data_IF_778002915671
#
_entry.id   IF_778002915671
#
_cell.length_a   1.000
_cell.length_b   1.000
_cell.length_c   1.000
_cell.angle_alpha   90.00
_cell.angle_beta   90.00
_cell.angle_gamma   90.00
#
_symmetry.space_group_name_H-M   'P 1'
#
loop_
_entity.id
_entity.type
_entity.pdbx_description
1 polymer ?
#
# COMPACT_ATOMS: atom_id res chain seq x y z
N UNK A 1 -35.18 15.32 15.94
CA UNK A 1 -34.05 14.65 15.33
C UNK A 1 -34.13 14.10 16.38
N UNK A 2 -34.30 12.10 16.30
CA UNK A 2 -34.07 11.70 17.51
C UNK A 2 -32.82 10.54 18.06
N UNK A 3 -31.74 11.62 17.86
CA UNK A 3 -30.53 11.11 18.41
C UNK A 3 -30.38 11.57 19.65
N UNK A 4 -30.18 10.79 20.84
CA UNK A 4 -29.77 10.59 22.22
C UNK A 4 -28.33 11.19 22.41
N UNK A 5 -28.27 11.97 23.52
CA UNK A 5 -27.15 13.05 24.04
C UNK A 5 -25.72 11.66 24.11
N UNK A 6 -26.37 10.49 24.22
CA UNK A 6 -25.09 9.37 24.44
C UNK A 6 -24.25 9.78 22.73
N UNK A 7 -25.39 9.04 21.78
CA UNK A 7 -24.82 9.19 20.53
C UNK A 7 -24.27 10.73 19.68
N UNK A 8 -25.19 11.48 20.13
CA UNK A 8 -24.48 13.36 20.02
C UNK A 8 -22.96 13.12 20.44
N UNK A 9 -22.67 12.35 21.28
CA UNK A 9 -21.42 12.61 21.88
C UNK A 9 -19.77 11.77 21.07
N UNK A 10 -20.63 10.68 20.43
CA UNK A 10 -19.89 9.83 19.51
C UNK A 10 -20.01 10.44 18.22
N UNK A 11 -20.68 11.59 17.95
CA UNK A 11 -20.61 11.79 16.32
C UNK A 11 -19.86 13.39 16.14
N UNK A 12 -18.94 12.99 15.03
CA UNK A 12 -18.14 14.23 14.75
C UNK A 12 -19.17 15.67 15.22
N UNK A 13 -18.59 17.13 16.15
CA UNK A 13 -18.58 18.49 15.55
C UNK A 13 -18.76 18.87 14.28
N UNK A 14 -19.59 20.30 14.18
CA UNK A 14 -19.23 20.49 12.73
C UNK A 14 -17.92 21.15 12.48
N UNK A 15 -16.87 21.15 13.10
CA UNK A 15 -15.90 21.92 12.87
C UNK A 15 -15.08 20.47 12.67
N UNK A 16 -15.23 19.18 13.41
CA UNK A 16 -14.25 18.35 13.33
C UNK A 16 -14.55 17.35 12.42
N UNK A 17 -15.54 17.64 11.44
CA UNK A 17 -16.53 17.02 10.57
C UNK A 17 -15.58 17.99 9.38
N UNK A 18 -15.93 19.77 9.36
CA UNK A 18 -14.97 20.44 8.25
C UNK A 18 -13.38 20.03 8.10
N UNK A 19 -12.79 19.99 9.15
CA UNK A 19 -11.36 19.10 9.06
C UNK A 19 -11.06 17.91 8.66
N UNK A 20 -11.86 16.97 9.00
CA UNK A 20 -12.03 15.67 8.06
C UNK A 20 -12.41 15.44 6.76
N UNK A 21 -13.23 16.57 6.54
CA UNK A 21 -13.84 16.64 4.98
C UNK A 21 -12.15 17.43 3.91
N UNK A 22 -11.85 18.32 4.63
CA UNK A 22 -10.32 18.68 4.24
C UNK A 22 -9.90 17.68 4.17
N UNK A 23 -9.55 17.03 5.44
CA UNK A 23 -8.16 15.85 4.86
C UNK A 23 -8.51 14.69 3.93
N UNK A 24 -10.00 14.41 3.53
CA UNK A 24 -10.60 13.88 2.76
C UNK A 24 -9.98 14.10 1.73
N UNK A 25 -10.44 15.28 1.10
CA UNK A 25 -10.91 16.11 -0.05
C UNK A 25 -9.24 16.34 -1.01
N UNK A 26 -8.12 16.86 0.37
CA UNK A 26 -7.02 16.51 -0.15
C UNK A 26 -6.46 14.81 -0.56
N UNK A 27 -7.07 14.21 0.13
CA UNK A 27 -6.26 12.39 -0.20
C UNK A 27 -7.22 11.99 -1.62
N UNK A 28 -8.39 12.78 -1.47
CA UNK A 28 -9.10 12.29 -3.18
C UNK A 28 -8.31 12.94 -4.38
N UNK A 29 -7.79 14.02 -4.17
CA UNK A 29 -6.31 14.66 -5.37
C UNK A 29 -5.56 14.00 -5.27
N UNK A 30 -4.98 13.85 -4.30
CA UNK A 30 -4.08 12.91 -4.41
C UNK A 30 -3.87 12.00 -5.15
N UNK A 31 -5.42 10.59 -4.16
CA UNK A 31 -5.26 9.35 -5.36
C UNK A 31 -5.64 9.36 -6.89
N UNK A 32 -6.47 10.70 -7.36
CA UNK A 32 -6.69 10.87 -8.71
C UNK A 32 -5.01 11.20 -9.61
N UNK A 33 -4.40 12.04 -8.90
CA UNK A 33 -3.31 12.38 -9.19
C UNK A 33 -2.39 11.29 -9.46
N UNK A 34 -2.31 10.04 -8.83
CA UNK A 34 -1.31 9.41 -8.50
C UNK A 34 -2.00 7.51 -9.12
N UNK A 35 -2.75 7.90 -9.60
CA UNK A 35 -3.69 6.64 -9.95
C UNK A 35 -4.19 5.62 -9.11
N UNK A 36 -4.36 6.23 -7.75
CA UNK A 36 -4.64 4.88 -6.28
C UNK A 36 -5.62 4.56 -6.66
N UNK A 37 -6.09 2.84 -5.56
CA UNK A 37 -7.33 2.72 -6.09
C UNK A 37 -8.43 3.35 -6.10
N UNK A 38 -8.93 2.83 -7.14
CA UNK A 38 -10.84 4.11 -7.30
C UNK A 38 -11.69 3.57 -6.58
N UNK A 39 -11.58 2.52 -5.92
CA UNK A 39 -12.68 2.01 -4.65
C UNK A 39 -12.53 2.71 -3.75
N UNK A 40 -10.96 2.72 -3.42
CA UNK A 40 -11.34 3.73 -2.23
C UNK A 40 -11.24 5.16 -2.21
N UNK A 41 -10.92 5.69 -3.39
CA UNK A 41 -11.29 7.48 -3.82
C UNK A 41 -12.68 7.48 -3.85
N UNK A 42 -13.63 6.73 -4.38
CA UNK A 42 -14.97 6.24 -4.17
C UNK A 42 -15.49 6.46 -2.87
N UNK A 43 -15.16 5.82 -1.93
CA UNK A 43 -15.19 5.64 -0.47
C UNK A 43 -15.63 6.52 0.15
N UNK A 44 -14.00 7.74 -0.17
CA UNK A 44 -13.57 8.73 0.44
C UNK A 44 -14.63 10.04 -0.32
N UNK A 45 -15.12 10.16 -1.44
CA UNK A 45 -16.07 10.89 -1.80
C UNK A 45 -17.11 10.53 -1.18
N UNK A 46 -17.94 9.10 -1.25
CA UNK A 46 -19.06 8.87 -0.31
C UNK A 46 -19.23 9.12 1.65
N UNK A 47 -17.93 9.47 1.81
CA UNK A 47 -18.02 9.89 3.16
C UNK A 47 -17.85 11.33 3.24
N UNK A 48 -17.11 12.19 2.17
CA UNK A 48 -17.31 13.78 2.37
C UNK A 48 -18.64 14.58 2.02
N UNK A 49 -19.25 13.62 1.30
CA UNK A 49 -20.89 13.83 0.89
C UNK A 49 -21.65 13.89 1.95
N UNK A 50 -21.33 13.23 3.12
CA UNK A 50 -22.30 12.57 4.65
C UNK A 50 -22.73 14.09 5.49
N UNK A 51 -23.14 14.38 6.08
CA UNK A 51 -23.37 15.36 7.25
C UNK A 51 -23.51 15.14 8.87
N UNK A 52 -22.99 13.61 8.82
CA UNK A 52 -22.83 12.87 10.03
C UNK A 52 -22.01 11.94 10.05
N UNK A 53 -20.81 12.01 10.55
CA UNK A 53 -19.85 10.74 10.85
C UNK A 53 -20.17 10.49 12.39
N UNK A 54 -19.39 9.02 12.44
CA UNK A 54 -19.35 9.29 14.10
C UNK A 54 -17.24 9.14 14.18
N UNK A 55 -16.82 9.73 15.60
CA UNK A 55 -15.56 9.40 16.12
C UNK A 55 -14.91 8.11 15.44
N UNK A 56 -15.84 6.93 15.56
CA UNK A 56 -15.66 5.43 15.31
C UNK A 56 -15.20 5.49 13.97
N UNK A 57 -15.62 6.07 13.11
CA UNK A 57 -15.85 6.29 11.60
C UNK A 57 -15.02 6.93 11.01
N UNK A 58 -14.82 8.17 11.56
CA UNK A 58 -13.72 9.00 11.39
C UNK A 58 -12.08 8.20 11.70
N UNK A 59 -12.14 7.86 12.86
CA UNK A 59 -11.07 7.48 13.05
C UNK A 59 -10.24 5.97 11.81
N UNK A 60 -11.44 5.17 11.44
CA UNK A 60 -11.38 4.21 10.70
C UNK A 60 -10.83 4.77 9.40
N UNK A 61 -11.36 5.53 9.11
CA UNK A 61 -10.97 6.40 7.86
C UNK A 61 -10.13 6.65 7.40
N UNK A 62 -9.52 7.75 8.66
CA UNK A 62 -8.09 8.42 8.77
C UNK A 62 -6.93 6.89 8.67
N UNK A 63 -7.20 5.64 9.74
CA UNK A 63 -6.56 4.87 9.63
C UNK A 63 -6.31 4.51 8.25
N UNK A 64 -7.17 3.73 7.67
CA UNK A 64 -7.45 3.30 5.98
C UNK A 64 -6.20 4.01 5.04
N UNK A 65 -6.73 5.43 4.97
CA UNK A 65 -6.02 6.40 4.56
C UNK A 65 -4.14 6.51 4.87
N UNK A 66 -4.34 6.19 5.92
CA UNK A 66 -3.09 6.42 6.29
C UNK A 66 -1.95 4.65 5.97
N UNK A 67 -2.92 3.57 5.84
CA UNK A 67 -2.71 2.74 5.31
C UNK A 67 -2.06 2.33 3.55
N UNK A 68 -3.19 3.44 3.23
CA UNK A 68 -3.38 3.18 1.72
C UNK A 68 -2.28 3.91 1.32
N UNK A 69 -1.72 5.10 1.73
CA UNK A 69 -0.65 6.10 1.51
C UNK A 69 0.69 4.81 1.81
N UNK A 70 0.30 4.80 3.12
CA UNK A 70 1.84 3.50 2.61
C UNK A 70 2.21 2.80 2.18
N UNK A 71 1.40 1.91 1.59
CA UNK A 71 1.07 0.81 0.75
C UNK A 71 1.31 1.19 -0.86
N UNK A 72 0.77 2.27 -0.93
CA UNK A 72 0.96 3.24 -2.35
C UNK A 72 2.77 4.02 -2.96
N UNK A 73 2.98 4.58 -1.42
CA UNK A 73 4.47 4.27 -1.70
C UNK A 73 5.55 3.37 -1.69
N UNK A 74 5.24 1.88 -0.90
CA UNK A 74 6.07 0.98 -0.96
C UNK A 74 5.91 0.16 -2.12
N UNK A 75 4.60 0.41 -2.82
CA UNK A 75 4.80 -0.41 -4.39
C UNK A 75 4.91 0.31 -4.95
N UNK A 76 5.46 1.35 -5.37
CA UNK A 76 5.87 2.58 -6.35
C UNK A 76 7.70 2.59 -6.37
N UNK A 77 8.02 2.09 -4.67
CA UNK A 77 9.42 2.02 -4.61
C UNK A 77 9.89 0.63 -4.53
N UNK A 78 9.26 -0.17 -4.67
CA UNK A 78 9.31 -2.00 -4.93
C UNK A 78 9.60 -1.93 -6.24
N UNK A 79 8.50 -1.23 -6.86
CA UNK A 79 8.53 -1.49 -8.49
C UNK A 79 9.75 -0.94 -9.25
N UNK A 80 10.17 0.27 -8.85
CA UNK A 80 11.26 1.02 -9.08
C UNK A 80 12.45 0.00 -9.26
N UNK A 81 12.43 0.16 -7.47
CA UNK A 81 13.60 -0.92 -7.13
C UNK A 81 13.92 -2.50 -8.02
N UNK A 82 12.92 -2.97 -8.37
CA UNK A 82 12.62 -4.31 -9.11
C UNK A 82 13.36 -3.95 -10.62
N UNK A 83 12.63 -2.95 -11.20
CA UNK A 83 13.56 -2.43 -12.72
C UNK A 83 14.46 -2.11 -12.53
N UNK A 84 15.61 -1.46 -11.27
CA UNK A 84 16.75 -0.70 -11.29
C UNK A 84 17.50 -2.37 -11.13
N UNK A 85 16.73 -3.26 -10.50
CA UNK A 85 17.94 -4.57 -10.38
C UNK A 85 18.02 -5.54 -11.90
N UNK A 86 16.52 -5.67 -12.50
CA UNK A 86 16.37 -5.99 -13.87
C UNK A 86 17.31 -5.22 -14.55
N UNK A 87 17.36 -4.08 -14.77
CA UNK A 87 17.83 -3.50 -15.32
C UNK A 87 19.71 -3.53 -15.18
N UNK A 88 19.90 -3.41 -14.18
CA UNK A 88 21.50 -3.21 -14.21
C UNK A 88 21.99 -5.08 -13.76
N UNK A 89 21.24 -5.55 -13.35
CA UNK A 89 21.58 -7.15 -13.71
C UNK A 89 21.83 -7.66 -15.24
N UNK A 90 20.95 -7.09 -15.88
CA UNK A 90 21.09 -7.69 -17.28
C UNK A 90 22.09 -7.13 -18.01
N UNK A 91 22.32 -5.97 -18.03
CA UNK A 91 23.66 -5.08 -18.41
C UNK A 91 24.66 -5.67 -17.93
N UNK A 92 24.78 -5.90 -16.56
CA UNK A 92 26.34 -6.32 -16.24
C UNK A 92 26.62 -7.73 -16.31
N UNK A 93 25.10 -8.29 -16.39
CA UNK A 93 25.94 -9.64 -17.28
C UNK A 93 26.22 -9.75 -18.79
N UNK A 94 25.77 -9.14 -19.49
CA UNK A 94 25.97 -8.33 -20.94
C UNK A 94 26.95 -8.18 -21.14
N UNK A 95 28.08 -7.28 -20.35
CA UNK A 95 29.03 -7.12 -19.40
C UNK A 95 30.01 -7.86 -19.64
N UNK A 96 29.98 -8.62 -18.21
CA UNK A 96 30.51 -9.92 -17.82
C UNK A 96 30.67 -10.69 -18.97
N UNK A 97 30.09 -11.32 -20.12
CA UNK A 97 29.97 -11.92 -21.47
C UNK A 97 30.57 -11.37 -22.71
N UNK A 98 30.50 -10.16 -22.74
CA UNK A 98 31.60 -9.70 -23.56
C UNK A 98 33.02 -9.19 -23.34
N UNK A 99 33.46 -9.01 -21.85
CA UNK A 99 34.91 -9.36 -21.52
C UNK A 99 35.54 -10.41 -21.95
N UNK A 100 34.49 -11.87 -21.16
CA UNK A 100 35.15 -12.65 -21.10
C UNK A 100 35.41 -13.90 -22.82
N UNK A 101 34.09 -13.34 -23.63
CA UNK A 101 34.59 -13.76 -24.93
C UNK A 101 35.26 -13.21 -25.36
N UNK A 102 35.65 -11.63 -25.31
CA UNK A 102 36.69 -10.56 -26.29
C UNK A 102 36.01 -10.01 -27.42
N UNK A 103 34.61 -10.22 -27.29
CA UNK A 103 34.08 -9.95 -28.62
C UNK A 103 33.38 -8.59 -28.05
N UNK A 104 32.99 -7.53 -28.31
CA UNK A 104 31.88 -6.11 -28.59
C UNK A 104 30.39 -6.86 -29.47
N UNK A 105 29.46 -7.32 -28.68
CA UNK A 105 28.04 -7.51 -29.28
C UNK A 105 27.55 -5.91 -29.38
N UNK A 106 26.72 -5.95 -29.65
CA UNK A 106 25.56 -5.04 -29.82
C UNK A 106 24.41 -5.93 -29.06
N UNK A 107 24.14 -5.75 -27.45
CA UNK A 107 23.07 -6.46 -27.07
C UNK A 107 21.88 -5.90 -27.43
N UNK A 108 20.33 -6.13 -27.54
CA UNK A 108 19.47 -5.57 -27.41
C UNK A 108 19.17 -4.41 -26.13
N UNK A 109 18.73 -3.40 -26.69
CA UNK A 109 18.02 -2.60 -25.37
C UNK A 109 16.60 -3.16 -24.82
N UNK A 110 16.92 -3.16 -23.48
CA UNK A 110 15.61 -3.48 -22.47
C UNK A 110 14.54 -2.02 -22.80
N UNK A 111 13.59 -2.47 -23.47
CA UNK A 111 12.71 -1.52 -23.58
C UNK A 111 11.69 -1.55 -21.74
N UNK A 112 10.78 -0.66 -21.69
CA UNK A 112 9.92 -0.68 -20.87
C UNK A 112 8.66 -2.00 -20.88
N UNK A 113 8.81 -2.10 -21.82
CA UNK A 113 7.07 -3.36 -22.42
C UNK A 113 7.82 -5.01 -21.44
N UNK A 114 9.24 -5.11 -22.17
CA UNK A 114 10.26 -6.14 -21.64
C UNK A 114 10.11 -5.99 -20.33
N UNK A 115 10.99 -4.84 -19.88
CA UNK A 115 10.99 -5.12 -18.10
C UNK A 115 9.59 -5.43 -17.34
N UNK A 116 8.49 -4.57 -18.00
CA UNK A 116 7.31 -4.34 -17.45
C UNK A 116 6.53 -6.06 -17.65
N UNK A 117 7.01 -6.61 -18.44
CA UNK A 117 6.24 -7.94 -18.59
C UNK A 117 6.76 -9.04 -17.55
N UNK A 118 8.32 -8.92 -17.58
CA UNK A 118 9.13 -9.86 -16.24
C UNK A 118 8.83 -9.51 -15.34
N UNK A 119 8.62 -8.09 -14.53
CA UNK A 119 8.37 -8.06 -13.43
C UNK A 119 6.79 -8.14 -12.95
N UNK A 120 6.24 -8.30 -13.57
CA UNK A 120 4.52 -8.50 -13.40
C UNK A 120 4.13 -9.65 -13.57
N UNK A 121 5.32 -10.90 -14.01
CA UNK A 121 4.80 -12.03 -14.25
C UNK A 121 4.99 -12.92 -13.09
N UNK A 122 4.03 -13.50 -12.73
CA UNK A 122 3.91 -14.44 -11.49
C UNK A 122 5.20 -15.45 -11.54
N UNK A 123 5.68 -15.34 -10.65
CA UNK A 123 7.05 -16.91 -10.77
C UNK A 123 6.71 -17.80 -9.83
N UNK A 124 6.11 -17.06 -8.90
CA UNK A 124 5.78 -18.10 -7.34
C UNK A 124 4.97 -18.94 -7.29
N UNK A 125 4.73 -19.99 -6.64
CA UNK A 125 3.73 -21.47 -7.03
C UNK A 125 2.34 -21.08 -6.77
N UNK A 126 2.08 -19.82 -5.74
CA UNK A 126 0.75 -19.22 -5.61
C UNK A 126 0.00 -18.50 -7.00
N UNK A 127 0.83 -18.35 -7.59
CA UNK A 127 0.39 -17.65 -9.04
C UNK A 127 0.22 -16.07 -8.83
N UNK A 128 1.36 -15.39 -7.93
CA UNK A 128 1.00 -13.94 -7.63
C UNK A 128 2.60 -13.68 -7.94
N UNK A 129 2.23 -12.07 -8.54
CA UNK A 129 3.09 -11.22 -8.48
C UNK A 129 3.18 -10.60 -7.19
N UNK A 130 4.26 -9.67 -7.25
CA UNK A 130 4.86 -9.03 -5.78
C UNK A 130 3.61 -7.75 -5.50
N UNK A 131 3.03 -7.29 -6.47
CA UNK A 131 1.81 -6.29 -6.65
C UNK A 131 0.69 -6.87 -5.85
N UNK A 132 0.37 -7.93 -6.19
CA UNK A 132 -0.70 -8.62 -5.84
C UNK A 132 -0.64 -9.16 -4.29
N UNK A 133 0.77 -9.04 -3.71
CA UNK A 133 1.08 -9.68 -2.78
C UNK A 133 0.95 -8.65 -1.71
N UNK A 134 1.25 -7.48 -1.49
CA UNK A 134 1.26 -6.20 -1.46
C UNK A 134 -0.04 -6.07 -0.88
N UNK A 135 -0.73 -5.89 -2.33
CA UNK A 135 -2.05 -5.34 -1.78
C UNK A 135 -3.02 -6.31 -0.96
N UNK A 136 -2.87 -7.61 -0.87
CA UNK A 136 -3.16 -8.71 -0.41
C UNK A 136 -3.03 -8.53 0.93
N UNK A 137 -2.00 -8.48 1.63
CA UNK A 137 -1.38 -7.99 2.77
C UNK A 137 -1.83 -6.72 3.56
N UNK A 138 -1.60 -5.70 2.60
CA UNK A 138 -3.14 -4.06 2.93
C UNK A 138 -4.13 -4.23 3.15
N UNK A 139 -5.01 -5.43 2.66
CA UNK A 139 -6.31 -5.74 2.69
C UNK A 139 -6.45 -6.07 4.32
N UNK A 140 -5.57 -7.52 4.11
CA UNK A 140 -5.83 -8.06 5.93
C UNK A 140 -5.31 -7.11 6.83
N UNK A 141 -4.31 -6.04 7.02
CA UNK A 141 -4.02 -5.36 7.60
C UNK A 141 -5.22 -4.33 8.11
N UNK A 142 -5.90 -3.66 6.74
CA UNK A 142 -7.20 -3.28 6.97
C UNK A 142 -8.60 -3.73 7.64
N UNK A 143 -8.57 -4.84 7.30
CA UNK A 143 -9.67 -5.72 8.27
C UNK A 143 -9.16 -5.94 9.53
N UNK A 144 -7.96 -6.73 9.80
CA UNK A 144 -7.59 -6.51 11.60
C UNK A 144 -7.91 -5.26 12.05
N UNK A 145 -7.02 -4.32 11.58
CA UNK A 145 -7.42 -2.65 12.38
C UNK A 145 -8.47 -2.28 12.59
N UNK A 146 -9.63 -2.08 11.65
CA UNK A 146 -11.21 -2.46 11.20
C UNK A 146 -11.69 -3.19 12.73
N UNK A 147 -11.53 -3.83 12.57
CA UNK A 147 -11.59 -4.83 13.62
C UNK A 147 -11.32 -5.25 15.12
N UNK A 148 -10.20 -4.41 15.69
CA UNK A 148 -9.87 -4.09 16.94
C UNK A 148 -10.56 -2.75 17.08
N UNK A 149 -9.84 -1.55 16.11
CA UNK A 149 -10.70 -0.70 16.43
C UNK A 149 -11.97 -0.38 17.29
N UNK A 150 -13.35 -1.37 15.88
CA UNK A 150 -14.59 -1.63 15.94
C UNK A 150 -14.38 -2.54 18.11
N UNK A 151 -13.90 -3.11 18.17
CA UNK A 151 -13.55 -3.71 19.25
C UNK A 151 -13.24 -3.15 20.27
N UNK A 152 -12.43 -2.23 20.48
CA UNK A 152 -11.82 -1.35 21.60
C UNK A 152 -12.77 -0.15 22.03
N UNK A 153 -13.53 0.34 20.74
CA UNK A 153 -14.50 1.67 21.47
C UNK A 153 -15.52 0.70 22.03
N UNK A 154 -16.36 -0.52 21.28
CA UNK A 154 -17.63 -0.87 21.60
C UNK A 154 -17.30 -1.29 23.21
N UNK A 155 -16.07 -1.84 23.79
CA UNK A 155 -15.56 -2.33 24.99
C UNK A 155 -15.01 -1.33 25.99
N UNK A 156 -15.40 -0.14 25.79
CA UNK A 156 -15.05 1.29 26.51
C UNK A 156 -13.64 0.97 26.81
N UNK A 157 -12.63 0.57 26.03
CA UNK A 157 -11.20 0.20 26.77
C UNK A 157 -10.57 1.14 26.26
N UNK A 158 -9.19 1.66 26.61
CA UNK A 158 -8.25 2.58 27.16
C UNK A 158 -7.49 2.86 25.55
N UNK A 159 -7.77 3.96 24.82
CA UNK A 159 -7.29 4.45 23.49
C UNK A 159 -5.60 4.04 23.13
N UNK A 160 -5.06 3.85 24.29
CA UNK A 160 -3.40 3.55 24.26
C UNK A 160 -3.37 2.24 24.14
N UNK A 161 -4.48 0.93 24.27
CA UNK A 161 -4.31 -0.23 24.41
C UNK A 161 -4.52 -0.28 22.28
N UNK A 162 -5.35 0.55 21.62
CA UNK A 162 -5.95 0.63 20.18
C UNK A 162 -4.43 0.95 19.57
N UNK A 163 -3.88 1.95 19.81
CA UNK A 163 -3.30 2.56 19.68
C UNK A 163 -1.83 1.20 19.61
N UNK A 164 -1.15 0.64 20.64
CA UNK A 164 -0.39 -0.08 20.49
C UNK A 164 -0.56 -1.20 19.58
N UNK A 165 -1.87 -2.21 19.76
CA UNK A 165 -1.78 -3.41 19.16
C UNK A 165 -1.69 -2.36 17.74
N UNK A 166 -2.38 -1.42 16.98
CA UNK A 166 -2.50 -0.68 15.37
C UNK A 166 -0.51 -0.86 15.12
N UNK A 167 0.09 -0.21 16.08
CA UNK A 167 1.53 0.27 15.86
C UNK A 167 1.97 -1.30 16.02
N UNK A 168 1.97 -2.61 16.31
CA UNK A 168 2.33 -3.63 16.41
C UNK A 168 1.74 -4.41 15.25
N UNK A 169 0.66 -4.23 14.92
CA UNK A 169 -0.15 -4.62 13.40
C UNK A 169 0.67 -4.07 12.45
N UNK A 170 1.17 -2.84 12.54
CA UNK A 170 1.90 -1.76 11.20
C UNK A 170 3.33 -2.64 11.15
N UNK A 171 3.95 -2.70 12.46
CA UNK A 171 5.30 -3.53 12.01
C UNK A 171 5.77 -4.60 12.26
N UNK A 172 4.77 -4.93 12.11
CA UNK A 172 4.50 -7.09 11.29
C UNK A 172 4.52 -6.59 9.72
N UNK A 173 3.53 -5.70 9.58
CA UNK A 173 3.14 -5.83 8.25
C UNK A 173 4.74 -4.71 7.22
N UNK A 174 4.93 -4.24 7.60
CA UNK A 174 6.34 -3.97 7.54
C UNK A 174 7.28 -4.52 7.15
N UNK A 175 7.22 -5.38 8.08
CA UNK A 175 8.65 -6.43 8.30
C UNK A 175 8.23 -7.68 6.94
N UNK A 176 6.78 -7.90 7.42
CA UNK A 176 6.75 -9.26 6.13
C UNK A 176 6.56 -8.67 4.41
N UNK A 177 6.76 -7.19 4.49
CA UNK A 177 7.10 -6.17 3.36
C UNK A 177 8.26 -6.49 2.53
N UNK A 178 9.55 -6.34 3.81
CA UNK A 178 10.63 -6.23 3.63
C UNK A 178 11.07 -7.79 3.36
N UNK A 179 10.45 -8.90 3.93
CA UNK A 179 10.49 -10.30 3.50
C UNK A 179 10.25 -10.04 1.83
N UNK A 180 9.39 -9.65 1.69
CA UNK A 180 9.02 -9.84 -0.10
C UNK A 180 9.40 -9.54 -0.82
N UNK A 181 10.17 -8.22 -0.31
CA UNK A 181 11.23 -6.98 -1.21
C UNK A 181 12.68 -8.07 -1.56
N UNK A 182 12.87 -8.50 -0.17
CA UNK A 182 14.17 -9.55 -0.13
C UNK A 182 14.28 -10.61 -1.68
N UNK A 183 12.79 -11.58 -1.51
CA UNK A 183 12.30 -12.41 -2.09
C UNK A 183 12.36 -12.32 -3.46
N UNK A 184 11.77 -10.91 -3.63
CA UNK A 184 11.01 -10.64 -4.97
C UNK A 184 12.58 -10.33 -5.97
N UNK A 185 13.74 -9.60 -4.89
CA UNK A 185 15.04 -9.16 -5.37
C UNK A 185 16.05 -10.60 -6.02
N UNK A 186 15.90 -11.43 -5.18
CA UNK A 186 16.33 -12.38 -5.59
C UNK A 186 16.19 -12.75 -6.77
N UNK A 187 14.67 -12.99 -6.91
CA UNK A 187 15.01 -13.51 -8.51
C UNK A 187 14.87 -12.96 -9.50
N UNK A 188 14.30 -11.72 -9.40
CA UNK A 188 14.87 -10.41 -10.45
C UNK A 188 16.38 -10.79 -10.99
N UNK A 189 17.33 -10.74 -9.76
CA UNK A 189 18.71 -10.37 -9.78
C UNK A 189 18.91 -12.16 -10.69
N UNK A 190 18.77 -13.21 -10.37
CA UNK A 190 18.64 -14.24 -11.20
C UNK A 190 18.46 -14.62 -12.34
N UNK A 191 16.63 -13.97 -12.66
CA UNK A 191 16.08 -13.69 -14.42
C UNK A 191 16.91 -12.83 -14.87
N UNK A 192 17.69 -11.79 -14.50
CA UNK A 192 18.75 -11.13 -15.27
C UNK A 192 19.92 -11.53 -15.90
N UNK A 193 20.47 -12.73 -15.00
CA UNK A 193 21.32 -13.47 -15.12
C UNK A 193 21.29 -14.85 -16.83
N UNK A 194 19.81 -15.30 -16.74
CA UNK A 194 19.77 -16.02 -17.59
C UNK A 194 19.66 -15.02 -19.10
#
# INVERSE_FOLDING_TARGET
NGITLADARKMLTSKELEELKWDINQYIQYGEENAINGTWVKQLENASARYHISRLEALKLQTQQSIEAMFGNQLDSIDSTMRNIYTSGYYHTAFEIQKGVGVGWDFATLDDKTISKVINKPWAVDGKNFSERIWGNRQKLINELNTELTRNIMLGQDPQKAIDVIARKMNTSKTATGRLVMTEESFFNSAAQK
#
